data_IF_569395312289
#
_entry.id   IF_569395312289
#
_cell.length_a   1.000
_cell.length_b   1.000
_cell.length_c   1.000
_cell.angle_alpha   90.00
_cell.angle_beta   90.00
_cell.angle_gamma   90.00
#
_symmetry.space_group_name_H-M   'P 1'
#
loop_
_entity.id
_entity.type
_entity.pdbx_description
1 polymer ?
#
# COMPACT_ATOMS: atom_id res chain seq x y z
N UNK A 1 -4.95 -2.04 5.37
CA UNK A 1 -5.75 -1.18 4.67
C UNK A 1 -6.75 -0.30 5.96
N UNK A 2 -7.28 0.86 5.51
CA UNK A 2 -8.36 2.03 6.92
C UNK A 2 -7.31 3.07 6.88
N UNK A 3 -6.62 3.63 5.70
CA UNK A 3 -5.93 5.01 5.88
C UNK A 3 -6.74 6.13 4.99
N UNK A 4 -6.50 7.55 5.35
CA UNK A 4 -6.98 8.47 4.95
C UNK A 4 -8.30 8.68 4.37
N UNK A 5 -9.25 9.04 5.56
CA UNK A 5 -11.07 8.70 5.60
C UNK A 5 -11.18 10.39 5.20
N UNK A 6 -11.98 10.14 3.85
CA UNK A 6 -12.54 11.62 3.33
C UNK A 6 -14.51 11.14 3.74
N UNK A 7 -15.00 12.50 4.25
CA UNK A 7 -16.45 12.73 4.27
C UNK A 7 -16.85 12.79 2.72
N UNK A 8 -17.66 12.22 2.62
CA UNK A 8 -18.05 12.68 0.52
C UNK A 8 -19.50 12.36 0.56
N UNK A 9 -20.41 13.90 0.78
CA UNK A 9 -21.68 13.68 -0.13
C UNK A 9 -22.53 12.56 -0.76
N UNK A 10 -23.63 11.88 -0.53
CA UNK A 10 -23.41 10.77 -1.44
C UNK A 10 -25.00 11.02 -1.58
N UNK A 11 -25.19 11.26 -3.02
CA UNK A 11 -26.69 10.69 -3.15
C UNK A 11 -27.38 9.89 -2.99
N UNK A 12 -28.54 9.61 -2.46
CA UNK A 12 -29.08 7.68 -2.03
C UNK A 12 -29.58 7.66 -3.29
N UNK A 13 -29.11 6.54 -3.35
CA UNK A 13 -29.37 5.26 -4.54
C UNK A 13 -30.35 4.15 -4.06
N UNK A 14 -31.03 3.97 -4.52
CA UNK A 14 -32.30 3.26 -3.74
C UNK A 14 -32.76 2.01 -4.14
N UNK A 15 -32.11 1.38 -5.82
CA UNK A 15 -31.50 0.78 -6.88
C UNK A 15 -30.33 -0.68 -6.34
N UNK A 16 -29.61 0.22 -5.42
CA UNK A 16 -27.61 -0.33 -4.98
C UNK A 16 -28.21 -0.22 -3.17
N UNK A 17 -29.35 0.20 -2.28
CA UNK A 17 -29.49 0.04 -1.58
C UNK A 17 -28.16 1.04 -0.63
N UNK A 18 -28.01 2.18 -1.61
CA UNK A 18 -27.21 3.13 -0.91
C UNK A 18 -28.21 3.92 -0.21
N UNK A 19 -28.00 4.60 0.88
CA UNK A 19 -28.59 4.92 1.96
C UNK A 19 -27.78 6.28 1.77
N UNK A 20 -28.41 7.61 1.33
CA UNK A 20 -27.63 9.03 1.07
C UNK A 20 -27.78 9.47 2.19
N UNK A 21 -26.47 10.56 2.27
CA UNK A 21 -25.91 11.44 3.35
C UNK A 21 -24.07 11.48 3.18
N UNK A 22 -23.49 11.69 4.11
CA UNK A 22 -22.15 11.65 4.55
C UNK A 22 -22.20 10.43 4.76
N UNK A 23 -20.83 10.07 3.89
CA UNK A 23 -20.42 8.40 4.01
C UNK A 23 -18.81 8.25 4.14
N UNK A 24 -18.27 8.37 5.18
CA UNK A 24 -16.56 8.28 5.19
C UNK A 24 -16.21 6.64 4.43
N UNK A 25 -15.17 6.96 3.49
CA UNK A 25 -14.83 6.44 2.42
C UNK A 25 -13.03 6.33 2.33
N UNK A 26 -12.12 5.44 2.82
CA UNK A 26 -10.85 6.11 2.32
C UNK A 26 -10.36 6.66 0.51
N UNK A 27 -9.49 7.15 0.66
CA UNK A 27 -8.88 8.39 -0.44
C UNK A 27 -7.95 7.58 -0.51
N UNK A 28 -7.42 7.92 -2.03
CA UNK A 28 -6.23 7.96 -2.34
C UNK A 28 -4.95 8.45 -2.02
N UNK A 29 -3.67 7.75 -1.39
CA UNK A 29 -2.54 8.53 -1.07
C UNK A 29 -1.71 8.83 -1.69
N UNK A 30 -0.59 9.72 -2.08
CA UNK A 30 0.42 9.74 -3.01
C UNK A 30 1.27 8.42 -2.12
N UNK A 31 2.03 7.96 -3.54
CA UNK A 31 3.01 7.04 -3.27
C UNK A 31 4.35 6.89 -2.58
N UNK A 32 4.44 8.43 -2.83
CA UNK A 32 5.84 8.81 -2.28
C UNK A 32 5.51 8.99 -0.36
N UNK A 33 4.85 8.96 -0.02
CA UNK A 33 4.77 9.18 1.21
C UNK A 33 4.44 7.71 2.02
N UNK A 34 4.66 6.83 1.39
CA UNK A 34 4.83 5.31 1.56
C UNK A 34 6.07 4.94 1.81
N UNK A 35 6.38 3.85 2.73
CA UNK A 35 7.81 3.19 2.69
C UNK A 35 7.40 1.33 2.54
N UNK A 36 8.32 1.03 1.85
CA UNK A 36 7.57 -0.75 1.89
C UNK A 36 8.26 -1.10 3.62
N UNK A 37 7.41 -1.80 4.02
CA UNK A 37 8.12 -2.80 5.38
C UNK A 37 8.76 -3.86 5.15
N UNK A 38 10.27 -3.89 5.47
CA UNK A 38 10.97 -5.24 5.46
C UNK A 38 9.95 -6.63 6.24
N UNK A 39 9.92 -7.58 5.65
CA UNK A 39 9.10 -8.80 6.42
C UNK A 39 10.79 -9.59 7.10
N UNK A 40 11.87 -8.98 6.96
CA UNK A 40 13.40 -9.81 7.69
C UNK A 40 13.33 -8.58 8.87
N UNK A 41 13.22 -7.23 8.89
CA UNK A 41 13.71 -6.72 9.81
C UNK A 41 12.24 -6.06 10.43
N UNK A 42 10.96 -5.77 10.29
CA UNK A 42 10.26 -5.16 9.97
C UNK A 42 9.90 -3.28 10.21
N UNK A 43 11.11 -2.82 9.64
CA UNK A 43 11.48 -1.50 9.76
C UNK A 43 10.92 -1.11 8.44
N UNK A 44 10.15 0.13 8.18
CA UNK A 44 10.11 1.20 6.99
C UNK A 44 11.56 1.40 5.93
N UNK A 45 11.67 0.85 4.78
CA UNK A 45 13.30 0.55 4.36
C UNK A 45 12.62 1.26 2.82
N UNK A 46 13.87 1.62 2.18
CA UNK A 46 13.92 1.79 0.81
C UNK A 46 14.42 0.33 0.05
N UNK A 47 14.05 0.38 -0.78
CA UNK A 47 14.50 -0.86 -1.79
C UNK A 47 15.48 -0.54 -2.54
N UNK A 48 16.28 -1.36 -2.97
CA UNK A 48 17.48 -1.49 -4.29
C UNK A 48 16.96 -2.84 -4.88
N UNK A 49 16.69 -2.69 -5.97
CA UNK A 49 16.93 -3.94 -7.05
C UNK A 49 18.68 -4.75 -6.97
N UNK A 50 18.30 -5.93 -6.85
CA UNK A 50 19.33 -6.85 -7.32
C UNK A 50 19.28 -8.14 -8.35
N UNK A 51 20.28 -8.63 -9.45
CA UNK A 51 19.84 -9.76 -9.50
C UNK A 51 20.70 -11.20 -9.41
N UNK A 52 19.60 -12.19 -8.86
CA UNK A 52 19.71 -13.07 -8.61
C UNK A 52 20.90 -13.78 -9.81
N UNK A 53 21.60 -15.20 -9.24
CA UNK A 53 22.29 -15.72 -10.40
C UNK A 53 21.05 -16.70 -11.05
N UNK A 54 19.92 -16.67 -11.00
CA UNK A 54 19.35 -17.51 -11.91
C UNK A 54 18.70 -16.35 -13.17
N UNK A 55 19.26 -15.00 -13.11
CA UNK A 55 18.67 -13.97 -13.95
C UNK A 55 17.72 -12.89 -13.48
N UNK A 56 16.93 -13.63 -12.31
CA UNK A 56 15.46 -12.96 -11.70
C UNK A 56 15.88 -11.15 -11.27
N UNK A 57 15.19 -10.34 -11.40
CA UNK A 57 15.17 -9.30 -10.74
C UNK A 57 14.39 -8.82 -9.64
N UNK A 58 14.88 -9.12 -7.82
CA UNK A 58 14.29 -8.87 -7.07
C UNK A 58 14.35 -7.48 -6.29
N UNK A 59 13.38 -7.18 -5.34
CA UNK A 59 13.55 -6.03 -4.74
C UNK A 59 14.39 -6.56 -3.11
N UNK A 60 15.52 -5.80 -2.96
CA UNK A 60 16.54 -6.21 -1.29
C UNK A 60 15.89 -5.10 -0.39
N UNK A 61 15.99 -5.50 0.59
CA UNK A 61 15.93 -4.11 1.60
C UNK A 61 17.44 -3.53 1.80
N UNK A 62 17.04 -2.32 1.84
CA UNK A 62 18.45 -1.24 2.17
C UNK A 62 19.22 -1.59 3.37
N UNK A 63 18.38 -2.08 4.34
CA UNK A 63 19.23 -2.19 5.79
C UNK A 63 19.71 -3.42 5.85
N UNK A 64 19.17 -4.56 5.81
CA UNK A 64 19.20 -5.91 6.13
C UNK A 64 19.58 -7.19 4.94
N UNK A 65 19.50 -6.27 4.19
CA UNK A 65 20.21 -7.07 2.84
C UNK A 65 19.10 -8.03 2.72
N UNK A 66 17.68 -8.23 3.12
CA UNK A 66 17.27 -9.28 2.76
C UNK A 66 16.25 -9.39 1.86
N UNK A 67 15.10 -10.25 0.98
CA UNK A 67 14.82 -10.18 -0.28
C UNK A 67 13.23 -9.69 0.40
N UNK A 68 13.08 -8.80 -0.21
CA UNK A 68 11.11 -8.36 -0.29
C UNK A 68 10.19 -8.74 -0.79
N UNK A 69 10.85 -9.19 -1.80
CA UNK A 69 9.81 -10.01 -3.07
C UNK A 69 9.59 -11.42 -2.63
N UNK A 70 8.93 -11.96 -1.28
CA UNK A 70 8.07 -13.28 -0.40
C UNK A 70 6.75 -13.13 -1.33
N UNK A 71 6.35 -13.83 -2.25
CA UNK A 71 4.96 -14.89 -2.45
C UNK A 71 4.86 -15.68 -1.41
#
# INVERSE_FOLDING_TARGET
EGVHFVKRHTRPNPAKNIKGGIVEREAPIHLSNLKVVCPECGEPVRVRRSRLEDGRKVRVCRKCRGILDRK
#
